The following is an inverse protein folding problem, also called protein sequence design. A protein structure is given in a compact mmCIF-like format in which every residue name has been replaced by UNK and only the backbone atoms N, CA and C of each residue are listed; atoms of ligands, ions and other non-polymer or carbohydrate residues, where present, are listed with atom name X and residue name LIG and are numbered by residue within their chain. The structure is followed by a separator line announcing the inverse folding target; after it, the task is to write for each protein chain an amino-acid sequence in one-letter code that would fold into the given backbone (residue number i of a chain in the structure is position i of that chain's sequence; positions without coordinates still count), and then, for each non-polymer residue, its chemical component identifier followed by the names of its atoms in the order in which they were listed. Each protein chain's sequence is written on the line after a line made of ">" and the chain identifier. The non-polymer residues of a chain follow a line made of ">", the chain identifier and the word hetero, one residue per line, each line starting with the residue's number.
data_IF_301872154511
#
_entry.id   IF_301872154511
#
_cell.length_a   1.000
_cell.length_b   1.000
_cell.length_c   1.000
_cell.angle_alpha   90.00
_cell.angle_beta   90.00
_cell.angle_gamma   90.00
#
_symmetry.space_group_name_H-M   'P 1'
#
loop_
_entity.id
_entity.type
_entity.pdbx_description
1 polymer ?
#
# COMPACT_ATOMS: atom_id res chain seq x y z
N UNK A 1 0.60 12.39 -3.88
CA UNK A 1 -0.05 12.00 -2.90
C UNK A 1 1.29 11.42 -2.08
N UNK A 2 1.52 12.21 -1.01
CA UNK A 2 3.02 11.85 -0.04
C UNK A 2 2.43 11.25 1.48
N UNK A 3 3.03 9.94 1.64
CA UNK A 3 2.55 9.68 3.56
C UNK A 3 3.68 9.86 3.85
N UNK A 4 3.74 10.33 5.45
CA UNK A 4 4.88 11.36 6.55
C UNK A 4 4.33 10.62 7.57
N UNK A 5 5.47 9.72 8.15
CA UNK A 5 5.15 8.55 9.68
C UNK A 5 5.64 9.78 10.16
N UNK A 6 4.49 10.04 11.66
CA UNK A 6 4.44 11.24 12.39
C UNK A 6 3.99 10.13 13.71
N UNK A 7 5.25 9.67 14.15
CA UNK A 7 5.56 9.27 15.12
C UNK A 7 4.63 7.87 15.78
N UNK A 8 3.07 7.55 16.13
CA UNK A 8 2.59 6.08 16.01
C UNK A 8 1.43 6.53 14.78
N UNK A 9 1.27 7.68 13.94
CA UNK A 9 0.00 7.85 12.80
C UNK A 9 1.02 7.96 11.60
N UNK A 10 0.51 7.99 10.04
CA UNK A 10 0.76 7.94 8.90
C UNK A 10 -0.41 9.56 8.68
N UNK A 11 0.16 10.61 8.18
CA UNK A 11 0.03 11.73 7.65
C UNK A 11 -0.40 11.63 6.13
N UNK A 12 -1.31 11.66 5.65
CA UNK A 12 -1.22 11.80 3.91
C UNK A 12 -1.77 12.72 3.77
N UNK A 13 -1.16 13.27 2.67
CA UNK A 13 -1.39 14.57 1.93
C UNK A 13 -1.62 14.59 0.40
N UNK A 14 -2.27 15.31 0.07
CA UNK A 14 -2.69 15.28 -1.41
C UNK A 14 -3.76 13.92 -1.75
N UNK A 15 -4.40 13.50 -0.34
CA UNK A 15 -5.52 12.50 -0.22
C UNK A 15 -6.43 12.40 -1.22
N UNK A 16 -7.19 13.48 -2.06
CA UNK A 16 -8.24 13.03 -2.65
C UNK A 16 -8.67 12.36 -3.45
N UNK A 17 -7.61 11.49 -3.93
CA UNK A 17 -8.03 10.37 -4.77
C UNK A 17 -8.49 8.83 -3.78
N UNK A 18 -7.90 9.35 -2.82
CA UNK A 18 -8.08 7.84 -2.02
C UNK A 18 -8.94 8.37 -1.03
N UNK A 19 -9.75 9.15 -0.76
CA UNK A 19 -10.32 10.11 0.76
C UNK A 19 -11.70 9.41 1.02
N UNK A 20 -12.03 8.28 0.02
CA UNK A 20 -13.24 7.23 0.23
C UNK A 20 -12.69 6.09 1.05
N UNK A 21 -11.62 5.85 0.37
CA UNK A 21 -10.70 4.45 1.05
C UNK A 21 -10.19 4.92 2.41
N UNK A 22 -9.37 6.11 2.77
CA UNK A 22 -9.52 6.22 3.94
C UNK A 22 -10.69 6.65 5.08
N UNK A 23 -11.45 7.01 4.55
CA UNK A 23 -12.56 6.91 5.51
C UNK A 23 -12.71 5.82 6.02
N UNK A 24 -12.50 4.48 5.65
CA UNK A 24 -13.18 3.19 5.58
C UNK A 24 -11.81 2.72 6.63
N UNK A 25 -10.46 3.13 7.19
CA UNK A 25 -9.65 3.10 8.11
C UNK A 25 -10.12 3.46 9.14
N UNK A 26 -10.34 2.39 10.40
CA UNK A 26 -10.65 3.02 11.36
C UNK A 26 -9.39 3.59 12.90
N UNK A 27 -9.95 4.47 12.88
CA UNK A 27 -9.30 5.43 13.89
C UNK A 27 -8.63 6.55 13.19
N UNK A 28 -9.26 6.91 11.71
CA UNK A 28 -8.84 8.11 11.08
C UNK A 28 -9.40 8.77 11.58
N UNK A 29 -8.96 10.58 11.51
CA UNK A 29 -8.91 11.46 11.53
C UNK A 29 -8.32 12.67 10.98
N UNK A 30 -9.31 13.73 10.17
CA UNK A 30 -8.76 14.79 9.53
C UNK A 30 -7.91 15.72 10.23
N UNK A 31 -6.68 16.24 10.48
CA UNK A 31 -5.87 17.20 10.22
C UNK A 31 -6.66 18.49 9.63
N UNK A 32 -7.00 19.85 9.93
CA UNK A 32 -7.37 20.47 9.54
C UNK A 32 -6.22 21.58 9.12
N UNK A 33 -5.05 21.55 10.10
CA UNK A 33 -3.98 22.88 10.63
C UNK A 33 -2.95 22.09 9.50
N UNK A 34 -2.85 20.68 9.14
CA UNK A 34 -2.03 20.07 8.47
C UNK A 34 -2.55 20.02 6.67
N UNK A 35 -3.65 19.89 6.81
CA UNK A 35 -4.98 19.72 5.98
C UNK A 35 -4.00 18.33 5.24
N UNK A 36 -4.18 17.27 6.19
CA UNK A 36 -3.51 16.11 5.94
C UNK A 36 -4.93 15.09 6.18
N UNK A 37 -4.73 13.82 5.69
CA UNK A 37 -5.58 12.66 6.94
C UNK A 37 -4.42 11.78 7.51
N UNK A 38 -4.90 11.61 9.01
CA UNK A 38 -4.04 11.37 9.86
C UNK A 38 -4.80 10.35 10.06
N UNK A 39 -3.84 8.87 9.92
CA UNK A 39 -3.92 7.34 10.00
C UNK A 39 -3.53 6.53 11.11
N UNK A 40 -3.75 5.56 11.67
CA UNK A 40 -3.24 4.89 12.45
C UNK A 40 -1.87 4.08 11.85
N UNK A 41 -0.87 4.23 12.33
CA UNK A 41 0.86 3.75 11.84
C UNK A 41 0.37 1.98 12.20
N UNK A 42 -0.20 1.39 11.73
CA UNK A 42 -0.68 -0.31 11.29
C UNK A 42 0.54 -0.84 9.85
N UNK A 43 1.01 -2.13 9.74
CA UNK A 43 1.28 -2.57 8.85
C UNK A 43 0.12 -2.45 8.02
N UNK A 44 -1.05 -3.50 8.25
CA UNK A 44 -1.86 -2.91 6.90
C UNK A 44 -2.27 -1.83 6.54
N UNK A 45 -2.49 -0.42 7.12
CA UNK A 45 -2.55 0.57 6.82
C UNK A 45 -1.57 0.85 5.75
N UNK A 46 -0.18 1.08 6.47
CA UNK A 46 0.69 1.14 5.46
C UNK A 46 0.39 0.57 4.01
N UNK A 47 0.45 -1.17 4.43
CA UNK A 47 0.50 -1.65 2.98
C UNK A 47 -0.77 -1.28 2.08
N UNK A 48 -1.35 -0.74 2.70
CA UNK A 48 -2.86 -0.38 1.64
C UNK A 48 -2.66 0.73 1.21
N UNK A 49 -2.19 1.64 1.86
CA UNK A 49 -1.41 3.14 1.24
C UNK A 49 -0.30 2.56 0.06
N UNK A 50 0.86 2.05 0.13
CA UNK A 50 1.53 1.41 -0.68
C UNK A 50 0.60 0.96 -1.54
N UNK A 51 -0.24 0.40 -1.80
CA UNK A 51 -1.07 -0.20 -2.68
C UNK A 51 -2.11 0.83 -3.60
N UNK A 52 -2.41 2.01 -2.50
CA UNK A 52 -2.88 3.12 -3.18
C UNK A 52 -2.31 4.12 -4.49
N UNK A 53 -0.76 3.52 -4.45
CA UNK A 53 0.12 4.41 -4.64
C UNK A 53 0.93 5.70 -4.47
N UNK A 54 0.40 5.63 -2.51
CA UNK A 54 1.19 7.09 -2.18
C UNK A 54 2.44 6.95 -1.76
N UNK A 55 3.33 7.16 -1.97
CA UNK A 55 5.00 7.30 -1.87
C UNK A 55 4.98 7.43 -0.46
N UNK A 56 5.30 6.48 0.62
CA UNK A 56 5.37 6.63 1.96
C UNK A 56 7.30 6.84 1.73
N UNK A 57 7.21 7.62 2.97
CA UNK A 57 8.25 8.26 3.42
C UNK A 57 9.52 6.86 3.54
N UNK A 58 10.78 7.11 3.15
CA UNK A 58 11.61 5.64 3.29
C UNK A 58 11.52 5.07 5.05
N UNK A 59 11.64 6.51 5.75
CA UNK A 59 11.56 6.01 7.53
C UNK A 59 10.79 4.70 7.97
N UNK A 60 9.50 4.36 6.79
CA UNK A 60 8.36 2.95 6.97
C UNK A 60 9.22 1.87 6.93
N UNK A 61 10.01 1.92 5.91
CA UNK A 61 10.95 0.80 4.84
C UNK A 61 11.68 -0.03 5.87
N UNK A 62 11.39 -0.23 7.29
CA UNK A 62 12.02 -1.39 7.97
C UNK A 62 12.68 -2.59 7.04
N UNK A 63 13.64 -2.60 6.43
CA UNK A 63 13.97 -3.43 5.35
C UNK A 63 13.93 -5.29 5.36
N UNK A 64 12.59 -5.61 5.42
CA UNK A 64 12.45 -6.70 5.30
C UNK A 64 12.33 -6.82 3.55
N UNK A 65 13.63 -7.03 3.59
CA UNK A 65 14.18 -7.54 2.14
C UNK A 65 13.47 -7.09 1.16
N UNK A 66 13.62 -5.80 0.13
CA UNK A 66 13.71 -5.62 -1.62
C UNK A 66 14.33 -7.25 -2.01
N UNK A 67 13.89 -8.10 -1.79
CA UNK A 67 14.18 -9.27 -2.70
C UNK A 67 14.58 -8.80 -3.64
N UNK A 68 15.46 -9.10 -4.75
CA UNK A 68 16.23 -8.50 -5.46
C UNK A 68 15.36 -8.46 -6.70
N UNK A 69 15.35 -7.76 -7.74
CA UNK A 69 14.24 -7.69 -9.25
C UNK A 69 14.71 -8.65 -9.95
N UNK A 70 13.55 -9.85 -9.27
CA UNK A 70 13.23 -10.54 -10.40
C UNK A 70 12.19 -10.52 -11.19
N UNK A 71 12.09 -10.94 -12.51
CA UNK A 71 10.74 -10.97 -12.88
C UNK A 71 9.99 -12.19 -12.27
N UNK A 72 8.90 -11.07 -11.20
CA UNK A 72 7.95 -12.15 -11.01
C UNK A 72 6.80 -12.20 -12.21
N UNK A 73 6.58 -13.92 -12.38
CA UNK A 73 5.01 -14.17 -12.90
C UNK A 73 4.19 -14.21 -12.41
N UNK A 74 2.84 -13.63 -12.26
CA UNK A 74 1.57 -13.92 -11.81
C UNK A 74 1.05 -15.39 -11.22
N UNK A 75 0.92 -15.44 -10.16
CA UNK A 75 0.34 -16.94 -9.60
C UNK A 75 -0.99 -17.22 -10.12
N UNK A 76 -1.74 -16.22 -10.11
CA UNK A 76 -3.06 -16.43 -11.17
C UNK A 76 -2.97 -15.66 -12.32
N UNK A 77 -3.46 -15.68 -13.44
CA UNK A 77 -3.35 -14.99 -14.63
C UNK A 77 -4.47 -14.12 -14.06
N UNK A 78 -3.48 -12.59 -15.07
CA UNK A 78 -3.99 -11.01 -14.41
C UNK A 78 -5.88 -11.22 -15.03
N UNK A 79 -6.12 -10.72 -14.59
CA UNK A 79 -7.46 -9.96 -15.65
C UNK A 79 -7.79 -9.03 -16.06
N UNK A 80 -6.07 -9.08 -16.90
CA UNK A 80 -5.69 -7.83 -17.70
C UNK A 80 -5.79 -8.16 -19.28
N UNK A 81 -6.12 -7.71 -20.43
CA UNK A 81 -5.96 -8.30 -21.60
C UNK A 81 -4.21 -7.23 -22.19
N UNK A 82 -4.03 -6.69 -21.51
CA UNK A 82 -2.69 -6.20 -21.61
C UNK A 82 -1.43 -6.88 -21.17
N UNK A 83 -0.08 -6.77 -21.54
CA UNK A 83 0.99 -7.20 -20.59
C UNK A 83 1.22 -6.12 -19.18
N UNK A 84 1.31 -6.41 -18.19
CA UNK A 84 1.44 -6.44 -16.64
C UNK A 84 2.51 -5.51 -16.14
N UNK A 85 3.22 -4.35 -16.00
CA UNK A 85 4.47 -4.25 -15.47
C UNK A 85 4.65 -4.86 -14.46
N UNK A 86 5.93 -5.19 -14.11
CA UNK A 86 6.34 -5.90 -12.98
C UNK A 86 5.94 -5.86 -11.50
N UNK A 87 5.60 -4.23 -11.04
CA UNK A 87 5.57 -4.00 -9.61
C UNK A 87 3.91 -4.02 -9.82
N UNK A 88 3.23 -4.45 -10.89
CA UNK A 88 1.77 -4.75 -10.90
C UNK A 88 1.39 -6.79 -10.38
N UNK A 89 2.28 -6.76 -11.33
CA UNK A 89 2.24 -8.84 -10.97
C UNK A 89 2.81 -8.55 -9.64
N UNK A 90 3.99 -7.86 -8.92
CA UNK A 90 4.83 -8.22 -7.72
C UNK A 90 2.89 -7.93 -6.53
N UNK A 91 2.69 -6.81 -6.84
CA UNK A 91 1.19 -6.74 -6.02
C UNK A 91 0.02 -7.22 -5.85
N UNK A 92 -0.10 -7.72 -7.42
CA UNK A 92 -0.92 -8.77 -7.54
C UNK A 92 -0.67 -9.75 -6.98
N UNK A 93 0.74 -10.71 -6.70
CA UNK A 93 1.02 -12.10 -6.18
C UNK A 93 0.77 -11.52 -4.67
N UNK A 94 1.31 -10.28 -4.13
CA UNK A 94 1.52 -9.77 -2.77
C UNK A 94 0.12 -10.18 -2.19
N UNK A 95 -1.02 -9.63 -3.10
CA UNK A 95 -2.49 -9.79 -2.67
C UNK A 95 -2.59 -11.12 -2.31
N UNK A 96 -2.44 -12.27 -3.81
CA UNK A 96 -2.86 -13.21 -3.59
C UNK A 96 -2.51 -14.05 -2.38
N UNK A 97 -1.16 -14.22 -2.01
CA UNK A 97 -0.55 -14.72 -1.06
C UNK A 97 -1.22 -14.39 0.44
N UNK A 98 -1.60 -13.36 0.79
CA UNK A 98 -1.99 -12.46 1.72
C UNK A 98 -3.16 -12.87 1.82
N UNK A 99 -4.45 -13.14 0.89
CA UNK A 99 -5.52 -13.64 0.93
C UNK A 99 -5.60 -15.29 0.86
N UNK A 100 -3.93 -15.77 1.01
CA UNK A 100 -4.73 -17.68 1.06
C UNK A 100 -4.78 -17.72 -0.45
N UNK A 101 -4.54 -17.43 -1.26
CA UNK A 101 -4.59 -17.43 -2.73
C UNK A 101 -4.20 -18.05 -3.59
N UNK A 102 -3.35 -19.25 -3.83
CA UNK A 102 -2.50 -19.57 -4.48
C UNK A 102 -1.26 -20.68 -3.68
N UNK A 103 -1.55 -21.14 -2.67
CA UNK A 103 -0.76 -21.75 -1.88
C UNK A 103 -0.83 -23.08 -2.31
N UNK A 104 0.30 -23.93 -2.92
CA UNK A 104 0.23 -25.13 -3.04
C UNK A 104 0.69 -25.52 -1.50
N UNK A 105 -0.10 -26.50 -0.92
CA UNK A 105 0.20 -26.87 -0.17
C UNK A 105 1.09 -28.12 -0.47
#
# INVERSE_FOLDING_TARGET
>A
MNAIKDGNHIKIYDAFLIKESIKEINGRFYDADDKAWVVPHTKENAALLGLLGVSLSDELISPTEEAPAHDETPIIPMPIKATPYQHQVRAYNFALRAFGIGGKT
#
